data_IF_535262780314
#
_entry.id   IF_535262780314
#
_cell.length_a   1.000
_cell.length_b   1.000
_cell.length_c   1.000
_cell.angle_alpha   90.00
_cell.angle_beta   90.00
_cell.angle_gamma   90.00
#
_symmetry.space_group_name_H-M   'P 1'
#
loop_
_entity.id
_entity.type
_entity.pdbx_description
1 polymer ?
#
# COMPACT_ATOMS: atom_id res chain seq x y z
N UNK A 1 -26.22 12.16 3.40
CA UNK A 1 -26.03 10.48 3.58
C UNK A 1 -26.02 10.57 5.29
N UNK A 2 -26.59 9.62 5.61
CA UNK A 2 -25.99 9.45 7.54
C UNK A 2 -24.78 8.53 7.83
N UNK A 3 -24.37 8.14 8.63
CA UNK A 3 -23.13 7.15 9.06
C UNK A 3 -24.29 6.01 9.15
N UNK A 4 -23.65 4.82 8.88
CA UNK A 4 -23.98 3.69 8.45
C UNK A 4 -23.78 3.36 10.44
N UNK A 5 -25.14 2.85 10.67
CA UNK A 5 -25.44 2.82 12.36
C UNK A 5 -25.01 0.91 12.52
N UNK A 6 -23.15 0.75 12.28
CA UNK A 6 -22.74 -0.20 12.60
C UNK A 6 -22.19 -0.64 14.43
N UNK A 7 -22.67 -1.96 14.86
CA UNK A 7 -22.62 -1.70 16.40
C UNK A 7 -21.02 -1.92 16.51
N UNK A 8 -19.99 -2.60 15.83
CA UNK A 8 -18.92 -3.10 15.88
C UNK A 8 -18.08 -1.60 15.35
N UNK A 9 -18.77 -0.83 14.76
CA UNK A 9 -17.72 0.73 14.32
C UNK A 9 -16.81 1.64 15.13
N UNK A 10 -15.40 1.69 15.47
CA UNK A 10 -15.51 2.14 16.16
C UNK A 10 -15.33 4.14 16.45
N UNK A 11 -15.65 4.18 17.36
CA UNK A 11 -16.37 5.51 17.79
C UNK A 11 -15.54 6.67 16.66
N UNK A 12 -14.02 6.48 16.59
CA UNK A 12 -12.89 7.55 16.27
C UNK A 12 -13.53 7.64 14.33
N UNK A 13 -13.47 6.31 14.24
CA UNK A 13 -14.03 6.09 12.11
C UNK A 13 -15.30 6.62 12.45
N UNK A 14 -16.51 6.36 13.22
CA UNK A 14 -17.54 7.12 13.14
C UNK A 14 -17.36 8.61 12.92
N UNK A 15 -16.54 9.38 13.61
CA UNK A 15 -16.44 10.72 13.86
C UNK A 15 -15.53 11.25 12.65
N UNK A 16 -14.74 10.76 11.59
CA UNK A 16 -14.29 10.86 10.69
C UNK A 16 -15.03 10.75 9.66
N UNK A 17 -16.06 9.68 9.68
CA UNK A 17 -17.31 9.44 8.68
C UNK A 17 -18.11 10.71 8.84
N UNK A 18 -18.72 11.26 9.84
CA UNK A 18 -19.40 12.31 10.18
C UNK A 18 -18.66 13.77 9.73
N UNK A 19 -17.12 13.99 9.50
CA UNK A 19 -16.48 14.85 9.09
C UNK A 19 -16.02 14.93 7.61
N UNK A 20 -16.59 13.94 7.15
CA UNK A 20 -16.33 13.56 5.86
C UNK A 20 -17.28 13.92 4.65
N UNK A 21 -19.02 13.55 5.83
CA UNK A 21 -19.97 13.83 5.25
C UNK A 21 -20.64 15.46 5.39
N UNK A 22 -19.86 16.15 6.54
CA UNK A 22 -20.02 17.48 7.07
C UNK A 22 -19.40 18.36 5.56
N UNK A 23 -18.06 17.35 5.09
CA UNK A 23 -17.42 18.62 4.29
C UNK A 23 -17.77 18.64 2.80
N UNK A 24 -18.86 17.46 2.67
CA UNK A 24 -19.89 17.61 1.88
C UNK A 24 -19.00 17.95 0.30
N UNK A 25 -17.81 17.04 0.10
CA UNK A 25 -16.87 16.70 -1.01
C UNK A 25 -17.38 16.11 -1.97
N UNK A 26 -17.03 16.04 -3.25
CA UNK A 26 -18.11 15.05 -4.01
C UNK A 26 -16.91 13.09 -3.94
N UNK A 27 -17.53 12.21 -4.08
CA UNK A 27 -17.00 11.18 -3.81
C UNK A 27 -15.87 11.00 -5.36
N UNK A 28 -15.08 10.05 -5.44
CA UNK A 28 -14.08 9.80 -6.74
C UNK A 28 -14.28 9.88 -7.80
N UNK A 29 -15.62 9.14 -7.79
CA UNK A 29 -16.05 8.45 -8.84
C UNK A 29 -17.24 9.63 -9.56
N UNK A 30 -17.01 10.42 -9.16
CA UNK A 30 -17.73 11.89 -9.70
C UNK A 30 -16.51 13.03 -10.15
N UNK A 31 -15.23 12.65 -9.98
CA UNK A 31 -14.41 14.09 -9.90
C UNK A 31 -13.10 13.14 -11.29
N UNK A 32 -13.03 14.30 -12.20
CA UNK A 32 -12.30 13.76 -13.04
C UNK A 32 -10.09 13.11 -12.38
N UNK A 33 -9.78 12.50 -13.08
CA UNK A 33 -8.76 11.94 -12.27
C UNK A 33 -7.37 13.18 -11.45
N UNK A 34 -7.43 14.61 -12.62
CA UNK A 34 -6.49 15.83 -11.76
C UNK A 34 -6.83 16.07 -10.55
N UNK A 35 -8.54 16.27 -10.31
CA UNK A 35 -9.57 16.48 -9.22
C UNK A 35 -9.27 15.82 -8.18
N UNK A 36 -9.54 14.52 -8.51
CA UNK A 36 -9.37 13.41 -7.49
C UNK A 36 -7.82 13.77 -7.07
N UNK A 37 -6.51 13.35 -7.59
CA UNK A 37 -5.40 14.04 -6.74
C UNK A 37 -5.05 15.40 -6.31
N UNK A 38 -5.73 16.62 -6.69
CA UNK A 38 -5.87 17.38 -5.97
C UNK A 38 -6.35 17.43 -4.93
N UNK A 39 -7.55 17.13 -4.54
CA UNK A 39 -8.44 16.87 -3.33
C UNK A 39 -8.13 15.44 -2.81
N UNK A 40 -6.94 14.87 -2.78
CA UNK A 40 -6.74 13.63 -2.00
C UNK A 40 -5.29 14.41 -1.31
N UNK A 41 -4.36 15.11 -2.27
CA UNK A 41 -3.23 16.07 -1.23
C UNK A 41 -3.71 17.00 -0.50
N UNK A 42 -4.88 17.55 -0.90
CA UNK A 42 -5.84 18.45 0.06
C UNK A 42 -5.95 18.64 1.34
N UNK A 43 -6.63 16.91 1.47
CA UNK A 43 -7.26 16.49 2.38
C UNK A 43 -6.46 15.41 3.05
N UNK A 44 -5.31 14.84 2.61
CA UNK A 44 -4.20 14.04 3.37
C UNK A 44 -3.88 14.22 4.84
N UNK A 45 -3.30 15.59 4.77
CA UNK A 45 -2.71 16.57 6.19
C UNK A 45 -3.80 16.34 7.35
N UNK A 46 -4.85 16.78 6.90
CA UNK A 46 -6.37 16.56 8.16
C UNK A 46 -5.64 15.51 9.36
N UNK A 47 -6.07 14.04 8.21
CA UNK A 47 -5.88 13.06 9.42
C UNK A 47 -4.96 12.23 9.88
N UNK A 48 -3.47 12.86 8.77
CA UNK A 48 -1.97 12.38 8.81
C UNK A 48 -1.50 12.84 10.28
N UNK A 49 -0.84 12.43 10.98
CA UNK A 49 0.09 12.68 12.69
C UNK A 49 0.73 13.65 12.19
N UNK A 50 1.69 14.28 13.01
CA UNK A 50 2.87 15.14 12.60
C UNK A 50 4.02 13.86 12.36
N UNK A 51 4.82 14.58 11.39
CA UNK A 51 6.27 13.38 11.09
C UNK A 51 6.83 13.88 12.44
N UNK A 52 6.98 12.06 12.64
CA UNK A 52 8.51 12.04 13.10
C UNK A 52 9.82 12.48 12.61
N UNK A 53 10.77 12.40 13.64
CA UNK A 53 12.15 12.97 13.02
C UNK A 53 13.35 11.99 12.78
N UNK A 54 13.23 11.82 11.73
CA UNK A 54 14.36 10.94 10.81
C UNK A 54 15.41 11.36 10.47
N UNK A 55 16.34 10.79 10.01
CA UNK A 55 17.89 11.01 9.98
C UNK A 55 18.02 12.26 8.50
N UNK A 56 17.70 11.30 7.59
CA UNK A 56 17.93 11.52 6.02
C UNK A 56 16.27 11.85 5.40
N UNK A 57 15.81 12.46 4.68
CA UNK A 57 14.86 12.13 3.64
C UNK A 57 15.51 12.82 2.26
N UNK A 58 15.62 12.41 1.52
CA UNK A 58 16.91 12.05 0.19
C UNK A 58 15.35 11.77 -1.19
N UNK A 59 15.54 12.81 -2.26
CA UNK A 59 14.90 12.57 -3.53
C UNK A 59 15.70 11.97 -4.52
N UNK A 60 15.55 10.64 -5.03
CA UNK A 60 16.47 9.69 -5.86
C UNK A 60 15.66 9.70 -7.22
N UNK A 61 16.22 9.32 -8.26
CA UNK A 61 15.47 8.59 -9.34
C UNK A 61 16.64 7.44 -9.67
N UNK A 62 15.64 6.45 -10.22
CA UNK A 62 15.75 5.14 -10.80
C UNK A 62 15.35 5.18 -12.03
N UNK A 63 16.35 4.46 -13.29
CA UNK A 63 16.06 3.99 -14.12
C UNK A 63 14.65 3.11 -14.51
N UNK A 64 13.97 3.38 -14.94
CA UNK A 64 12.55 2.72 -15.64
C UNK A 64 12.22 2.42 -16.94
N UNK A 65 11.16 1.30 -17.84
CA UNK A 65 11.53 0.99 -19.01
C UNK A 65 11.01 2.10 -20.01
N UNK A 66 10.08 2.94 -19.26
CA UNK A 66 9.90 4.02 -20.05
C UNK A 66 9.94 5.66 -19.77
N UNK A 67 11.42 5.55 -19.29
CA UNK A 67 12.03 6.81 -18.45
C UNK A 67 12.08 6.89 -17.20
N UNK A 68 12.23 8.12 -16.15
CA UNK A 68 12.74 8.20 -14.74
C UNK A 68 11.88 7.65 -13.77
N UNK A 69 11.97 6.91 -12.98
CA UNK A 69 11.28 6.71 -11.87
C UNK A 69 11.68 7.46 -10.96
N UNK A 70 10.44 8.24 -10.36
CA UNK A 70 11.29 9.23 -8.84
C UNK A 70 11.24 8.27 -7.69
N UNK A 71 11.65 8.38 -6.27
CA UNK A 71 12.28 7.39 -5.44
C UNK A 71 12.52 8.35 -4.04
N UNK A 72 12.18 8.69 -3.31
CA UNK A 72 12.43 8.67 -1.81
C UNK A 72 13.06 8.35 -0.88
N UNK A 73 14.23 8.49 -0.26
CA UNK A 73 14.98 7.56 0.69
C UNK A 73 14.63 8.20 2.06
N UNK A 74 14.78 7.25 2.48
CA UNK A 74 14.39 7.61 4.43
C UNK A 74 14.93 6.77 5.23
N UNK A 75 15.57 7.58 5.68
CA UNK A 75 17.25 7.07 7.27
C UNK A 75 16.78 7.44 8.78
N UNK A 76 17.11 6.00 9.48
CA UNK A 76 16.95 6.55 11.02
C UNK A 76 18.09 7.52 11.57
N UNK A 77 17.39 8.21 12.65
CA UNK A 77 17.93 9.64 12.81
C UNK A 77 19.43 8.83 13.62
N UNK A 78 19.19 7.43 14.05
CA UNK A 78 20.33 6.94 15.08
C UNK A 78 21.88 6.02 14.03
N UNK A 79 21.21 5.97 12.84
CA UNK A 79 21.71 5.29 11.57
C UNK A 79 23.18 6.31 11.36
N UNK A 80 24.33 5.69 11.30
CA UNK A 80 25.29 6.40 10.46
C UNK A 80 25.06 6.45 9.31
N UNK A 81 26.18 7.79 8.49
CA UNK A 81 25.60 7.60 7.25
C UNK A 81 26.24 6.38 6.32
N UNK A 82 27.21 6.03 6.47
CA UNK A 82 27.91 5.04 6.25
C UNK A 82 27.37 3.26 6.27
N UNK A 83 26.49 3.18 7.26
CA UNK A 83 25.82 1.95 7.64
C UNK A 83 24.84 1.62 6.88
N UNK A 84 24.70 0.26 6.12
CA UNK A 84 24.04 -0.79 5.36
C UNK A 84 22.67 -1.11 6.54
N UNK A 85 21.82 -0.29 6.13
CA UNK A 85 20.14 -0.63 7.08
C UNK A 85 19.58 -1.96 5.90
N UNK A 86 18.41 -2.37 6.52
CA UNK A 86 17.62 -2.84 5.78
C UNK A 86 16.98 -2.73 5.06
N UNK A 87 15.96 -2.83 4.30
CA UNK A 87 14.99 -1.99 3.24
C UNK A 87 13.97 -2.53 3.36
N UNK A 88 12.88 -1.25 3.24
CA UNK A 88 11.65 -1.51 2.92
C UNK A 88 11.29 -0.40 1.77
N UNK A 89 10.61 -1.48 0.25
CA UNK A 89 10.36 -0.80 -0.88
C UNK A 89 9.12 -0.89 -1.08
N UNK A 90 8.64 0.76 -0.75
CA UNK A 90 7.10 1.01 -0.36
C UNK A 90 6.55 1.49 -1.74
N UNK A 91 5.25 1.37 -1.70
CA UNK A 91 4.39 1.48 -3.41
C UNK A 91 3.33 2.21 -2.38
N UNK A 92 3.21 3.07 -2.59
CA UNK A 92 2.22 3.54 -2.02
C UNK A 92 0.48 3.60 -2.55
N UNK A 93 -0.84 3.66 -1.92
CA UNK A 93 -2.48 3.68 -2.51
C UNK A 93 -3.08 4.78 -3.11
N UNK A 94 -3.97 4.31 -3.66
CA UNK A 94 -4.64 5.82 -4.28
C UNK A 94 -4.95 5.00 -5.81
N UNK A 95 -5.22 3.76 -6.02
CA UNK A 95 -5.94 3.32 -6.81
C UNK A 95 -5.26 2.94 -8.27
N UNK A 96 -4.01 3.32 -8.35
CA UNK A 96 -3.27 3.68 -9.02
C UNK A 96 -3.39 5.14 -10.19
N UNK A 97 -4.40 5.31 -9.63
CA UNK A 97 -4.77 6.81 -10.25
C UNK A 97 -4.32 8.32 -9.34
N UNK A 98 -4.49 8.14 -7.79
CA UNK A 98 -3.84 8.99 -6.74
C UNK A 98 -2.78 8.78 -5.83
N UNK A 99 -2.44 9.34 -5.03
CA UNK A 99 -1.26 9.19 -4.57
C UNK A 99 0.03 9.82 -5.02
N UNK A 100 1.00 10.11 -3.89
CA UNK A 100 2.46 10.51 -4.50
C UNK A 100 3.50 10.19 -3.08
N UNK A 101 4.66 10.87 -3.58
CA UNK A 101 5.16 10.38 -2.50
C UNK A 101 4.99 11.65 -1.29
N UNK A 102 4.73 13.12 -1.41
CA UNK A 102 4.25 13.37 -0.75
C UNK A 102 2.90 13.03 0.49
N UNK A 103 1.85 12.92 -0.20
CA UNK A 103 0.80 11.75 0.47
C UNK A 103 1.03 10.52 1.21
N UNK A 104 2.22 10.32 1.18
CA UNK A 104 2.59 8.97 1.93
C UNK A 104 4.19 9.37 2.66
N UNK A 105 4.71 10.54 3.03
CA UNK A 105 5.73 10.82 3.96
C UNK A 105 5.32 10.60 4.66
N UNK A 106 4.74 10.72 5.29
CA UNK A 106 4.58 10.45 6.71
C UNK A 106 4.50 9.54 7.59
N UNK A 107 3.77 8.42 6.75
CA UNK A 107 3.65 6.71 6.84
C UNK A 107 5.39 6.53 6.56
N UNK A 108 5.92 6.78 5.87
CA UNK A 108 7.34 6.52 5.53
C UNK A 108 8.00 6.56 6.56
N UNK A 109 8.35 7.82 6.93
CA UNK A 109 8.64 8.47 8.47
C UNK A 109 8.42 7.58 9.44
N UNK A 110 7.09 6.82 9.49
CA UNK A 110 6.95 6.35 10.83
C UNK A 110 7.64 4.98 10.72
N UNK A 111 7.04 4.08 9.49
CA UNK A 111 8.16 3.13 9.30
C UNK A 111 9.69 2.81 9.36
N UNK A 112 10.52 3.97 8.79
CA UNK A 112 11.46 4.19 8.92
C UNK A 112 11.91 4.64 10.88
N UNK A 113 11.36 5.39 11.49
CA UNK A 113 11.46 5.78 12.87
C UNK A 113 11.23 4.60 13.79
N UNK A 114 10.08 4.05 13.25
CA UNK A 114 9.59 2.73 14.27
C UNK A 114 10.30 1.59 14.00
N UNK A 115 10.68 0.85 12.70
CA UNK A 115 11.16 -0.53 12.72
C UNK A 115 12.81 0.42 12.55
N UNK A 116 13.33 1.19 12.55
CA UNK A 116 14.73 1.41 12.40
C UNK A 116 15.55 0.96 10.92
N UNK A 117 14.66 0.77 9.87
CA UNK A 117 15.01 0.65 8.43
C UNK A 117 15.10 1.55 7.87
N UNK A 118 15.82 1.37 6.56
CA UNK A 118 15.42 2.48 5.52
C UNK A 118 14.10 2.03 4.77
N UNK A 119 13.55 3.43 4.39
CA UNK A 119 12.89 2.97 3.48
C UNK A 119 12.58 4.35 2.31
N UNK A 120 12.43 2.98 1.08
CA UNK A 120 12.43 3.80 -0.36
C UNK A 120 10.84 3.78 -0.72
N UNK A 121 10.11 4.76 -0.59
CA UNK A 121 9.29 5.23 -1.72
C UNK A 121 9.12 5.42 -3.30
N UNK A 122 8.21 4.47 -3.53
CA UNK A 122 8.54 4.75 -5.31
C UNK A 122 7.12 5.30 -5.79
N UNK A 123 7.28 6.47 -6.56
CA UNK A 123 6.59 7.20 -7.05
C UNK A 123 6.16 6.23 -8.99
N UNK A 124 5.40 5.58 -8.60
CA UNK A 124 5.37 4.91 -9.78
C UNK A 124 4.17 5.60 -10.78
N UNK A 125 3.82 5.46 -12.01
CA UNK A 125 3.60 5.92 -13.02
C UNK A 125 2.00 5.48 -12.68
N UNK A 126 1.43 6.24 -13.09
CA UNK A 126 -0.23 6.99 -12.42
C UNK A 126 -1.05 6.56 -13.81
N UNK A 127 -2.18 6.17 -13.82
CA UNK A 127 -3.39 5.89 -14.51
C UNK A 127 -4.16 7.28 -14.66
N UNK A 128 -5.01 7.51 -15.52
CA UNK A 128 -5.41 6.86 -16.98
C UNK A 128 -4.08 7.18 -18.03
N UNK A 129 -3.08 7.84 -17.78
CA UNK A 129 -2.01 8.55 -18.10
C UNK A 129 -0.95 7.05 -18.57
N UNK A 130 -1.13 6.31 -17.88
CA UNK A 130 -0.20 4.89 -17.83
C UNK A 130 -0.78 3.80 -17.55
N UNK A 131 -1.86 3.25 -18.55
CA UNK A 131 -2.67 2.20 -17.89
C UNK A 131 -2.04 1.31 -17.39
N UNK A 132 -2.67 0.40 -16.60
CA UNK A 132 -2.05 -1.55 -16.58
C UNK A 132 -1.12 -1.86 -17.96
N UNK A 133 0.13 -2.19 -17.69
CA UNK A 133 0.73 -2.80 -16.68
C UNK A 133 1.43 -1.89 -16.18
N UNK A 134 1.82 -0.48 -16.74
CA UNK A 134 2.88 0.65 -16.27
C UNK A 134 3.29 0.81 -15.08
N UNK A 135 2.56 0.75 -13.79
CA UNK A 135 2.99 0.68 -12.29
C UNK A 135 3.24 -0.39 -11.55
N UNK A 136 2.95 -1.51 -12.40
CA UNK A 136 3.64 -2.73 -12.07
C UNK A 136 4.94 -2.80 -12.64
N UNK A 137 5.17 -2.63 -13.60
CA UNK A 137 6.88 -2.53 -14.77
C UNK A 137 7.51 -1.34 -14.19
N UNK A 138 7.17 -0.40 -13.60
CA UNK A 138 7.55 0.67 -12.56
C UNK A 138 8.49 0.01 -10.76
N UNK A 139 7.33 -0.53 -10.39
CA UNK A 139 7.37 -1.14 -9.11
C UNK A 139 8.60 -2.07 -9.11
N UNK A 140 8.72 -3.27 -10.29
CA UNK A 140 9.35 -4.28 -10.61
C UNK A 140 10.62 -3.55 -10.75
N UNK A 141 10.84 -2.82 -11.63
CA UNK A 141 12.02 -2.21 -11.91
C UNK A 141 12.76 -1.25 -11.03
N UNK A 142 11.91 -0.22 -10.34
CA UNK A 142 12.62 0.23 -9.05
C UNK A 142 13.17 -0.59 -8.29
N UNK A 143 12.58 -1.49 -7.80
CA UNK A 143 12.86 -2.60 -6.68
C UNK A 143 14.21 -3.25 -7.38
N UNK A 144 14.01 -3.42 -8.47
CA UNK A 144 15.67 -3.88 -9.21
C UNK A 144 16.85 -3.17 -9.50
N UNK A 145 16.17 -1.84 -9.47
CA UNK A 145 17.39 -0.79 -9.40
C UNK A 145 18.13 -0.54 -7.65
N UNK A 146 17.24 -0.34 -6.77
CA UNK A 146 17.56 -0.34 -5.24
C UNK A 146 18.52 -0.95 -5.21
N UNK A 147 18.66 -2.55 -5.83
CA UNK A 147 18.94 -3.87 -5.39
C UNK A 147 20.11 -3.69 -5.80
N UNK A 148 20.64 -3.21 -7.56
CA UNK A 148 21.65 -3.17 -8.03
C UNK A 148 22.14 -2.03 -7.24
N UNK A 149 21.78 -0.97 -6.76
CA UNK A 149 22.58 0.38 -6.43
C UNK A 149 22.64 0.31 -4.54
N UNK A 150 22.54 -0.83 -3.98
CA UNK A 150 22.47 -0.63 -2.34
C UNK A 150 23.57 -0.71 -1.63
N UNK A 151 24.99 -0.43 -2.35
CA UNK A 151 25.61 -0.46 -2.15
C UNK A 151 26.07 1.45 -1.55
N UNK A 152 25.45 2.26 -3.00
CA UNK A 152 25.47 3.71 -3.10
C UNK A 152 24.48 4.44 -1.75
N UNK A 153 23.51 3.43 -1.84
CA UNK A 153 21.90 3.96 -1.04
C UNK A 153 22.49 3.87 0.02
N UNK A 154 23.52 2.67 0.60
CA UNK A 154 23.45 2.67 2.01
C UNK A 154 22.95 1.59 2.40
N UNK A 155 22.38 0.65 1.28
CA UNK A 155 20.73 -0.39 2.00
C UNK A 155 21.72 -1.59 1.87
N UNK A 156 20.90 -2.72 2.73
CA UNK A 156 21.15 -3.88 2.51
C UNK A 156 20.70 -4.80 1.90
N UNK A 157 20.33 -5.05 0.71
CA UNK A 157 19.77 -6.00 -0.45
C UNK A 157 19.63 -7.26 0.18
N UNK A 158 20.25 -7.99 0.76
CA UNK A 158 19.78 -9.56 1.63
C UNK A 158 18.99 -9.17 2.98
N UNK A 159 18.33 -8.37 2.99
CA UNK A 159 17.18 -7.96 3.89
C UNK A 159 16.73 -6.79 3.46
N UNK A 160 15.93 -7.06 2.54
CA UNK A 160 14.73 -6.33 1.99
C UNK A 160 13.61 -6.63 2.02
N UNK A 161 12.47 -6.20 2.44
CA UNK A 161 11.11 -6.21 2.22
C UNK A 161 10.12 -5.84 1.43
N UNK A 162 9.35 -5.97 0.46
CA UNK A 162 8.38 -4.66 0.15
C UNK A 162 7.30 -4.80 0.98
N UNK A 163 6.31 -3.09 0.68
CA UNK A 163 5.04 -3.03 1.25
C UNK A 163 4.71 -2.10 0.70
N UNK A 164 3.03 -1.94 1.16
CA UNK A 164 2.20 -0.92 0.26
C UNK A 164 0.55 -1.11 0.78
N UNK A 165 -0.21 -0.57 0.66
CA UNK A 165 -1.19 0.26 1.18
C UNK A 165 -1.94 -0.15 0.17
N UNK A 166 -3.37 -0.60 -0.13
CA UNK A 166 -4.53 -0.86 -1.24
C UNK A 166 -3.82 -1.38 -2.13
N UNK A 167 -3.95 -0.11 -3.31
CA UNK A 167 -2.97 -0.20 -4.64
C UNK A 167 -1.56 -0.71 -4.70
N UNK A 168 -0.65 -0.13 -3.79
CA UNK A 168 0.18 -0.04 -3.28
C UNK A 168 0.67 -1.49 -2.76
N UNK A 169 -0.51 -1.57 -1.69
CA UNK A 169 -0.50 -3.45 -1.04
C UNK A 169 -0.14 -4.65 -2.61
N UNK A 170 -0.86 -4.32 -3.90
CA UNK A 170 -0.90 -4.90 -5.27
C UNK A 170 -0.01 -5.12 -5.68
N UNK A 171 0.74 -4.14 -5.49
CA UNK A 171 2.00 -3.74 -6.30
C UNK A 171 3.31 -4.44 -5.43
N UNK A 172 3.26 -4.67 -4.08
CA UNK A 172 4.24 -5.72 -3.50
C UNK A 172 3.76 -6.94 -3.27
N UNK A 173 2.48 -7.49 -3.63
CA UNK A 173 2.80 -8.65 -3.94
C UNK A 173 2.79 -9.36 -5.00
N UNK A 174 2.78 -8.07 -6.14
CA UNK A 174 3.16 -8.35 -7.18
C UNK A 174 4.37 -8.69 -7.55
N UNK A 175 5.11 -7.77 -7.03
CA UNK A 175 7.36 -7.90 -7.09
C UNK A 175 7.08 -8.71 -6.35
N UNK A 176 6.64 -9.61 -5.20
CA UNK A 176 7.34 -10.55 -4.63
C UNK A 176 7.23 -11.96 -5.41
N UNK A 177 5.50 -11.99 -6.51
CA UNK A 177 5.83 -12.69 -7.31
C UNK A 177 6.41 -13.14 -8.31
N UNK A 178 6.92 -11.35 -9.29
CA UNK A 178 8.11 -11.01 -9.93
C UNK A 178 9.13 -11.62 -9.36
N UNK A 179 9.46 -11.38 -7.93
CA UNK A 179 11.23 -11.82 -7.54
C UNK A 179 10.95 -13.27 -7.49
N UNK A 180 10.45 -14.02 -7.11
CA UNK A 180 10.63 -15.22 -7.34
C UNK A 180 10.06 -15.85 -8.16
N UNK A 181 9.76 -15.49 -9.52
CA UNK A 181 8.96 -16.36 -10.52
C UNK A 181 10.69 -16.13 -11.43
N UNK A 182 11.32 -14.89 -11.37
CA UNK A 182 12.12 -13.90 -12.32
C UNK A 182 13.90 -14.64 -11.78
N UNK A 183 14.09 -15.10 -10.97
CA UNK A 183 14.99 -14.87 -10.30
C UNK A 183 15.62 -13.55 -9.32
N UNK A 184 14.88 -13.20 -9.00
CA UNK A 184 15.21 -11.49 -8.75
C UNK A 184 15.82 -11.57 -7.24
N UNK A 185 15.52 -10.77 -6.32
CA UNK A 185 16.38 -10.43 -5.21
C UNK A 185 15.85 -11.18 -3.85
N UNK A 186 16.17 -11.49 -2.97
CA UNK A 186 15.31 -12.11 -1.95
C UNK A 186 14.72 -11.20 -1.20
N UNK A 187 13.43 -11.47 -1.19
CA UNK A 187 12.19 -10.67 -0.40
C UNK A 187 11.88 -11.22 1.09
N UNK A 188 12.41 -10.66 1.97
CA UNK A 188 12.23 -11.12 3.44
C UNK A 188 10.73 -11.25 4.47
N UNK A 189 10.47 -10.48 3.35
CA UNK A 189 9.10 -10.38 4.11
C UNK A 189 7.92 -9.11 2.69
N UNK A 190 6.44 -9.44 2.77
CA UNK A 190 5.54 -8.85 2.00
C UNK A 190 4.83 -8.27 3.09
N UNK A 191 4.73 -6.61 3.34
CA UNK A 191 3.62 -6.04 4.33
C UNK A 191 2.58 -5.07 3.40
N UNK A 192 1.55 -5.71 3.82
CA UNK A 192 0.19 -6.06 2.47
C UNK A 192 -1.16 -4.83 3.33
N UNK A 193 -0.73 -4.18 3.61
CA UNK A 193 -1.81 -2.93 4.26
C UNK A 193 -3.76 -3.60 3.38
N UNK A 194 -4.16 -3.73 3.71
CA UNK A 194 -5.68 -3.74 3.68
C UNK A 194 -5.57 -3.69 1.44
N UNK A 195 -5.01 -4.59 1.06
CA UNK A 195 -4.19 -4.66 -0.53
C UNK A 195 -5.68 -4.64 -1.17
N UNK A 196 -5.52 -4.87 -2.53
CA UNK A 196 -5.98 -4.81 -3.85
C UNK A 196 -5.56 -6.18 -4.03
N UNK A 197 -6.26 -7.36 -3.90
CA UNK A 197 -5.59 -8.85 -4.26
C UNK A 197 -6.61 -9.38 -5.46
N UNK A 198 -7.55 -8.79 -6.06
CA UNK A 198 -8.58 -8.71 -7.48
C UNK A 198 -9.52 -8.07 -7.90
N UNK A 199 -9.71 -7.91 -9.08
CA UNK A 199 -10.49 -7.48 -9.53
C UNK A 199 -12.34 -7.45 -9.65
N UNK A 200 -12.99 -8.79 -8.99
CA UNK A 200 -14.11 -9.43 -8.35
C UNK A 200 -14.58 -7.96 -7.56
N UNK A 201 -15.14 -6.96 -8.11
CA UNK A 201 -15.94 -6.39 -7.25
C UNK A 201 -17.80 -6.75 -6.45
N UNK A 202 -17.41 -8.54 -6.44
CA UNK A 202 -18.71 -9.18 -6.09
C UNK A 202 -19.04 -10.24 -5.10
N UNK A 203 -17.61 -9.50 -4.20
CA UNK A 203 -17.29 -10.52 -2.85
C UNK A 203 -18.67 -10.06 -1.41
N UNK A 204 -18.57 -10.78 -0.57
CA UNK A 204 -19.86 -10.07 0.64
C UNK A 204 -19.58 -8.58 1.53
N UNK A 205 -18.09 -8.64 1.47
CA UNK A 205 -17.73 -7.40 1.93
C UNK A 205 -18.04 -5.64 0.72
N UNK A 206 -17.61 -6.24 -0.61
CA UNK A 206 -18.36 -5.14 -1.28
C UNK A 206 -19.75 -5.22 -1.52
N UNK A 207 -20.37 -6.03 -1.08
CA UNK A 207 -21.89 -5.90 -1.06
C UNK A 207 -22.30 -5.17 0.37
N UNK A 208 -21.88 -5.34 1.04
CA UNK A 208 -22.06 -5.04 2.61
C UNK A 208 -21.36 -3.67 2.63
N UNK A 209 -20.53 -3.30 2.44
CA UNK A 209 -19.25 -2.40 2.64
C UNK A 209 -19.56 -1.22 1.09
N UNK A 210 -20.43 -1.51 0.21
CA UNK A 210 -20.89 -0.84 -1.04
C UNK A 210 -20.70 0.67 -0.70
N UNK A 211 -21.14 1.57 0.48
CA UNK A 211 -21.22 2.60 0.68
C UNK A 211 -21.43 3.08 1.93
N UNK A 212 -20.82 4.00 1.97
CA UNK A 212 -20.84 4.80 3.28
C UNK A 212 -19.60 4.53 4.66
N UNK A 213 -18.53 3.81 4.17
CA UNK A 213 -17.19 3.45 4.98
C UNK A 213 -16.44 4.35 3.85
N UNK A 214 -15.95 5.51 3.24
CA UNK A 214 -15.17 6.00 3.08
C UNK A 214 -14.97 5.53 1.82
N UNK A 215 -14.20 4.96 1.52
CA UNK A 215 -13.84 3.94 -0.04
C UNK A 215 -15.18 3.17 -0.49
N UNK A 216 -15.41 3.19 -1.61
CA UNK A 216 -17.23 2.76 -1.84
C UNK A 216 -16.75 1.50 -3.31
N UNK A 217 -17.69 0.68 -3.29
CA UNK A 217 -17.85 -0.13 -4.54
C UNK A 217 -17.63 0.51 -6.42
N UNK A 218 -18.45 1.89 -6.46
CA UNK A 218 -18.40 2.87 -7.44
C UNK A 218 -16.88 3.20 -7.34
N UNK A 219 -16.44 4.03 -6.10
CA UNK A 219 -15.05 4.29 -6.49
C UNK A 219 -14.05 3.72 -6.49
N UNK A 220 -13.93 2.18 -6.10
CA UNK A 220 -13.47 0.89 -7.09
C UNK A 220 -13.59 0.91 -8.05
N UNK A 221 -14.81 0.48 -8.85
CA UNK A 221 -15.03 0.16 -10.08
C UNK A 221 -14.88 1.89 -11.02
N UNK A 222 -14.54 3.08 -10.60
CA UNK A 222 -14.02 4.00 -10.94
C UNK A 222 -12.66 4.40 -11.07
N UNK A 223 -11.65 3.45 -10.42
CA UNK A 223 -10.09 3.25 -10.32
C UNK A 223 -9.86 2.14 -11.41
N UNK A 224 -10.69 1.02 -11.30
CA UNK A 224 -10.73 -0.16 -12.30
C UNK A 224 -10.86 0.55 -13.56
N UNK A 225 -11.51 1.16 -14.26
CA UNK A 225 -11.85 1.63 -15.24
C UNK A 225 -10.92 2.46 -16.08
N UNK A 226 -10.21 3.27 -15.52
CA UNK A 226 -8.64 4.23 -15.31
C UNK A 226 -7.89 3.48 -15.59
N UNK A 227 -7.51 2.19 -14.72
CA UNK A 227 -6.25 1.52 -14.62
C UNK A 227 -5.94 0.51 -15.70
N UNK A 228 -7.62 -0.39 -15.74
CA UNK A 228 -7.38 -1.49 -16.99
C UNK A 228 -7.59 -0.62 -18.68
N UNK A 229 -6.95 -1.72 -19.09
CA UNK A 229 -6.98 -1.17 -20.61
C UNK A 229 -8.11 -2.19 -21.25
N UNK A 230 -8.28 -3.50 -20.98
CA UNK A 230 -8.62 -4.10 -21.80
C UNK A 230 -9.05 -4.91 -20.44
N UNK A 231 -10.27 -5.96 -21.19
CA UNK A 231 -11.41 -7.20 -20.08
C UNK A 231 -9.86 -7.93 -20.01
N UNK A 232 -9.18 -9.01 -20.60
CA UNK A 232 -8.47 -9.52 -20.51
C UNK A 232 -7.54 -9.23 -19.40
N UNK A 233 -7.01 -8.01 -19.22
CA UNK A 233 -6.29 -7.50 -18.08
C UNK A 233 -6.60 -7.61 -16.98
N UNK A 234 -7.95 -7.82 -16.17
CA UNK A 234 -8.70 -8.39 -14.94
C UNK A 234 -8.33 -9.61 -14.84
N UNK A 235 -8.01 -10.46 -15.97
CA UNK A 235 -7.35 -12.11 -15.57
C UNK A 235 -6.12 -11.83 -15.67
N UNK A 236 -5.15 -11.11 -15.19
CA UNK A 236 -3.89 -10.95 -15.58
C UNK A 236 -3.42 -10.76 -13.69
N UNK A 237 -2.76 -11.70 -13.17
CA UNK A 237 -2.41 -12.12 -11.80
C UNK A 237 -1.23 -10.70 -11.85
N UNK A 238 -0.84 -10.10 -12.85
CA UNK A 238 -0.33 -9.04 -12.31
C UNK A 238 -1.10 -7.55 -11.80
N UNK A 239 -2.48 -7.86 -12.16
CA UNK A 239 -3.03 -7.49 -11.66
C UNK A 239 -4.09 -7.72 -10.31
N UNK A 240 -4.42 -8.92 -10.21
CA UNK A 240 -5.20 -9.86 -9.73
C UNK A 240 -3.94 -10.98 -9.02
N UNK A 241 -3.26 -10.74 -8.09
CA UNK A 241 -2.26 -11.28 -7.36
C UNK A 241 -3.04 -12.78 -6.56
N UNK A 242 -4.10 -12.60 -6.34
CA UNK A 242 -5.04 -13.48 -6.30
C UNK A 242 -5.26 -14.65 -7.01
N UNK A 243 -5.19 -14.37 -8.28
CA UNK A 243 -5.26 -15.27 -8.95
C UNK A 243 -3.99 -15.91 -9.84
N UNK A 244 -2.84 -15.92 -9.28
CA UNK A 244 -2.36 -16.00 -9.42
C UNK A 244 -2.07 -17.95 -9.58
N UNK A 245 -1.00 -18.29 -10.65
CA UNK A 245 -1.23 -20.28 -11.04
C UNK A 245 -0.82 -20.68 -9.67
N UNK A 246 0.35 -20.26 -8.66
CA UNK A 246 0.95 -20.77 -7.42
C UNK A 246 1.34 -19.92 -6.56
N UNK A 247 1.06 -19.61 -5.13
CA UNK A 247 1.55 -18.71 -4.52
C UNK A 247 2.85 -19.40 -3.60
N UNK A 248 3.30 -21.02 -3.79
CA UNK A 248 4.34 -21.18 -3.32
C UNK A 248 5.45 -20.68 -3.43
N UNK A 249 6.76 -20.96 -2.36
CA UNK A 249 7.89 -20.29 -2.57
C UNK A 249 7.65 -18.27 -2.07
N UNK A 250 7.13 -18.00 -2.28
CA UNK A 250 6.94 -16.47 -1.62
C UNK A 250 7.30 -16.23 -0.55
N UNK A 251 7.86 -15.12 -0.39
CA UNK A 251 8.13 -14.71 1.74
C UNK A 251 6.95 -14.49 2.43
N UNK A 252 7.32 -14.47 3.39
CA UNK A 252 6.68 -14.18 4.65
C UNK A 252 6.24 -13.12 4.71
N UNK A 253 4.62 -12.83 4.63
CA UNK A 253 3.11 -11.72 4.78
C UNK A 253 3.14 -11.38 5.96
N UNK A 254 3.00 -10.13 6.13
CA UNK A 254 2.07 -9.98 7.19
C UNK A 254 0.67 -8.81 6.19
N UNK A 255 -0.66 -9.25 6.33
CA UNK A 255 -1.59 -8.68 5.62
C UNK A 255 -2.57 -8.17 6.53
N UNK A 256 -2.68 -6.82 6.32
CA UNK A 256 -3.64 -5.70 7.68
C UNK A 256 -4.81 -5.93 6.77
N UNK A 257 -6.06 -6.23 7.38
CA UNK A 257 -7.32 -5.73 6.68
C UNK A 257 -8.22 -5.23 7.85
N UNK A 258 -9.24 -4.84 7.37
CA UNK A 258 -10.04 -3.50 7.83
C UNK A 258 -11.74 -4.21 7.70
N UNK A 259 -12.28 -4.35 8.99
CA UNK A 259 -13.57 -4.78 8.73
C UNK A 259 -14.57 -4.38 8.21
N UNK A 260 -14.50 -2.88 8.31
CA UNK A 260 -15.72 -2.22 7.37
C UNK A 260 -14.51 -1.57 5.96
N UNK A 261 -14.61 -2.92 5.15
CA UNK A 261 -13.65 -2.26 3.47
C UNK A 261 -14.37 -2.93 2.65
N UNK A 262 -14.77 -2.80 1.46
CA UNK A 262 -15.03 -3.48 0.22
C UNK A 262 -13.74 -4.71 -0.23
N UNK A 263 -12.26 -4.09 0.20
CA UNK A 263 -10.90 -5.46 0.32
C UNK A 263 -11.18 -6.06 1.07
N UNK A 264 -11.93 -6.49 2.49
CA UNK A 264 -12.00 -7.14 3.31
C UNK A 264 -11.22 -8.44 3.08
N UNK A 265 -12.45 -8.96 2.15
CA UNK A 265 -12.41 -10.74 1.72
C UNK A 265 -11.67 -10.76 0.99
N UNK A 266 -11.41 -10.16 -0.15
CA UNK A 266 -10.03 -10.59 -1.15
C UNK A 266 -8.85 -10.31 -0.39
N UNK A 267 -8.58 -9.50 0.61
CA UNK A 267 -7.08 -9.55 1.25
C UNK A 267 -7.41 -11.05 2.50
N UNK A 268 -8.43 -11.37 2.92
CA UNK A 268 -8.73 -12.22 3.51
C UNK A 268 -8.13 -13.93 2.44
N UNK A 269 -8.51 -13.60 1.37
CA UNK A 269 -8.89 -14.45 0.24
C UNK A 269 -7.12 -15.14 -0.20
N UNK A 270 -6.76 -13.96 -0.25
CA UNK A 270 -4.84 -13.99 -0.22
C UNK A 270 -4.31 -14.52 0.80
N UNK A 271 -4.42 -13.82 2.20
CA UNK A 271 -3.99 -14.49 3.71
C UNK A 271 -4.37 -15.94 3.23
N UNK A 272 -5.82 -16.41 2.92
CA UNK A 272 -5.92 -18.12 3.09
C UNK A 272 -5.07 -19.05 1.71
N UNK A 273 -4.83 -18.26 0.74
CA UNK A 273 -4.40 -19.22 -0.43
C UNK A 273 -2.44 -19.02 0.08
N UNK A 274 -2.23 -17.97 0.59
CA UNK A 274 -0.79 -18.45 1.17
C UNK A 274 -0.31 -19.14 1.86
N UNK A 275 -1.49 -19.44 2.70
CA UNK A 275 -1.21 -20.50 4.16
C UNK A 275 -1.13 -21.96 3.20
N UNK A 276 -2.29 -22.07 2.60
CA UNK A 276 -2.40 -23.23 1.38
C UNK A 276 -1.07 -23.68 0.70
N UNK A 277 -0.46 -22.34 0.44
CA UNK A 277 0.59 -22.71 -0.48
C UNK A 277 2.22 -23.00 0.75
N UNK A 278 1.53 -23.12 1.67
CA UNK A 278 2.86 -23.27 3.09
C UNK A 278 3.63 -22.12 2.71
N UNK A 279 3.24 -20.89 3.09
CA UNK A 279 4.21 -19.36 2.95
C UNK A 279 3.20 -18.89 4.50
N UNK A 280 4.15 -18.62 5.03
CA UNK A 280 4.32 -18.04 6.72
C UNK A 280 3.48 -16.92 6.53
N UNK A 281 2.14 -16.99 7.13
CA UNK A 281 1.34 -15.62 7.13
C UNK A 281 0.34 -15.34 8.57
N UNK A 282 1.18 -14.03 8.72
CA UNK A 282 0.61 -13.32 9.72
C UNK A 282 -1.09 -12.62 9.21
N UNK A 283 -2.26 -12.60 9.57
CA UNK A 283 -3.13 -11.57 9.12
C UNK A 283 -3.76 -11.24 10.05
N UNK A 284 -4.01 -10.11 10.05
CA UNK A 284 -5.05 -9.00 11.42
C UNK A 284 -5.97 -7.95 10.77
N UNK A 285 -7.03 -8.54 10.95
CA UNK A 285 -8.37 -7.55 10.83
C UNK A 285 -8.32 -6.89 11.70
N UNK A 286 -8.66 -5.44 11.41
CA UNK A 286 -9.23 -4.18 12.73
C UNK A 286 -10.00 -4.52 12.62
N UNK A 287 -11.19 -4.89 13.13
CA UNK A 287 -12.34 -5.10 13.09
C UNK A 287 -13.33 -3.87 12.95
N UNK A 288 -13.51 -2.72 13.24
CA UNK A 288 -13.79 -1.42 13.64
C UNK A 288 -13.41 -0.32 12.66
N UNK A 289 -12.31 -0.81 11.80
CA UNK A 289 -12.15 0.15 11.00
C UNK A 289 -12.20 0.07 9.52
N UNK A 290 -12.38 1.16 8.87
CA UNK A 290 -12.37 1.60 7.46
C UNK A 290 -11.19 1.39 6.54
N UNK A 291 -10.90 1.59 5.39
CA UNK A 291 -10.04 1.70 4.19
C UNK A 291 -9.17 2.60 4.57
N UNK A 292 -8.05 2.76 4.33
CA UNK A 292 -7.25 3.50 4.21
C UNK A 292 -6.84 4.14 5.88
N UNK A 293 -7.37 3.68 6.70
CA UNK A 293 -7.16 3.94 8.25
C UNK A 293 -5.30 4.20 8.70
N UNK A 294 -4.76 3.46 8.34
CA UNK A 294 -3.22 3.19 8.75
C UNK A 294 -2.71 4.70 8.69
N UNK A 295 -2.65 5.52 7.68
CA UNK A 295 -2.29 6.54 7.95
C UNK A 295 -2.88 7.89 8.56
N UNK A 296 -3.90 7.28 8.86
CA UNK A 296 -4.95 8.22 9.92
C UNK A 296 -4.58 8.58 11.36
N UNK A 297 -3.83 8.15 11.38
CA UNK A 297 -3.17 8.14 12.80
C UNK A 297 -3.07 9.60 13.89
N UNK A 298 -4.05 10.62 13.25
CA UNK A 298 -4.75 11.72 13.98
C UNK A 298 -5.46 12.26 14.28
N UNK A 299 -6.44 11.28 13.80
CA UNK A 299 -7.84 10.83 14.01
C UNK A 299 -7.80 9.54 14.60
N UNK A 300 -7.48 8.70 13.49
CA UNK A 300 -8.06 6.81 14.46
C UNK A 300 -6.71 6.54 15.25
N UNK A 301 -6.54 6.17 16.93
CA UNK A 301 -5.33 6.06 17.28
C UNK A 301 -5.18 4.46 16.75
N UNK A 302 -6.00 3.71 16.18
CA UNK A 302 -5.64 2.33 15.66
C UNK A 302 -4.99 2.26 14.85
N UNK A 303 -4.68 3.48 13.37
CA UNK A 303 -4.38 3.40 12.93
C UNK A 303 -2.23 3.86 12.87
N UNK A 304 -2.19 4.37 13.96
CA UNK A 304 -1.16 4.12 15.12
C UNK A 304 -0.48 2.65 15.45
N UNK A 305 -1.29 1.91 15.42
CA UNK A 305 -1.29 0.71 16.21
C UNK A 305 -0.37 -0.23 14.54
N UNK A 306 -1.44 -0.36 13.95
CA UNK A 306 -1.10 -0.40 12.77
C UNK A 306 -0.09 -0.21 11.72
N UNK A 307 0.52 0.51 12.30
CA UNK A 307 1.69 0.85 11.81
C UNK A 307 2.89 0.40 12.41
N UNK A 308 2.77 0.50 13.96
CA UNK A 308 3.30 -0.16 14.70
C UNK A 308 3.86 -1.52 14.44
N UNK A 309 2.27 -2.27 14.22
CA UNK A 309 2.59 -3.93 13.84
C UNK A 309 3.52 -4.02 12.77
N UNK A 310 3.17 -3.10 11.58
CA UNK A 310 4.03 -3.77 10.68
C UNK A 310 5.50 -3.25 10.54
N UNK A 311 5.81 -1.87 11.51
CA UNK A 311 6.60 -1.92 11.87
C UNK A 311 7.89 -3.07 12.60
N UNK A 312 6.86 -4.03 13.41
CA UNK A 312 7.23 -4.68 14.34
C UNK A 312 7.94 -6.12 13.29
N UNK A 313 7.06 -6.42 12.82
CA UNK A 313 7.14 -7.12 11.64
C UNK A 313 8.03 -7.09 10.65
N UNK A 314 8.37 -5.62 10.65
CA UNK A 314 9.45 -5.05 9.35
C UNK A 314 11.20 -5.85 10.30
N UNK A 315 11.39 -5.26 11.65
CA UNK A 315 12.44 -5.50 12.56
C UNK A 315 12.68 -6.73 12.75
N UNK A 316 11.59 -7.76 12.77
CA UNK A 316 11.65 -9.20 13.12
C UNK A 316 11.86 -9.87 11.88
N UNK A 317 11.64 -9.34 10.71
CA UNK A 317 11.86 -10.39 9.28
C UNK A 317 13.63 -9.59 8.51
N UNK A 318 14.14 -8.75 8.98
CA UNK A 318 14.81 -7.74 8.51
C UNK A 318 16.16 -7.64 9.58
N UNK A 319 16.21 -8.92 10.58
CA UNK A 319 17.56 -8.90 11.53
C UNK A 319 18.37 -9.41 10.78
#
# INVERSE_FOLDING_TARGET
MSVPVAPALDPEVRAVLELVIKAGRPPYHQLSPKEARQMFRETRPASTPAPPAIGLVKDLTADGPLGAIPLRLYRPADAAATTRLPVLVYFHGGGWVIGDLDTHDVLCRQFTAEAGVSVISVDYRLAPEHKFPAAVDDAWAATRWIVAHAAELNVDADRLAVGGDSAGGNLAAVVALLARDQGGPPIRLQALLYPVTDTNVDTGSYRDFAEGFLLTRESMQWFFNHYVKTEADAADWRLSPLRAPSLAGLPPALIVTAGFDPLRDEGEAYAKRLREAAVSVDAVCFGGMIHGFAPMGRLIQTGNRAVSLVAGSLRHALR
#
